data_IF_692347835366
#
_entry.id   IF_692347835366
#
_cell.length_a   1.000
_cell.length_b   1.000
_cell.length_c   1.000
_cell.angle_alpha   90.00
_cell.angle_beta   90.00
_cell.angle_gamma   90.00
#
_symmetry.space_group_name_H-M   'P 1'
#
loop_
_entity.id
_entity.type
_entity.pdbx_description
1 polymer ?
#
# COMPACT_ATOMS: atom_id res chain seq x y z
N UNK A 1 19.12 24.01 14.46
CA UNK A 1 19.61 23.30 13.37
C UNK A 1 19.18 23.78 12.07
N UNK A 2 20.30 24.50 10.95
CA UNK A 2 19.91 24.74 10.22
C UNK A 2 19.43 23.67 9.14
N UNK A 3 18.50 23.80 7.58
CA UNK A 3 18.28 23.04 6.83
C UNK A 3 19.30 21.85 6.23
N UNK A 4 20.24 23.09 6.45
CA UNK A 4 21.68 22.23 5.45
C UNK A 4 22.08 20.87 6.10
N UNK A 5 22.32 20.99 7.58
CA UNK A 5 22.38 20.27 8.69
C UNK A 5 21.70 18.79 8.59
N UNK A 6 20.42 19.51 8.58
CA UNK A 6 19.21 18.19 8.39
C UNK A 6 19.38 17.31 7.09
N UNK A 7 19.55 18.08 5.88
CA UNK A 7 19.38 17.43 4.93
C UNK A 7 20.65 16.00 4.98
N UNK A 8 21.64 16.67 5.45
CA UNK A 8 23.02 15.60 5.66
C UNK A 8 22.50 14.67 6.99
N UNK A 9 21.34 14.27 6.90
CA UNK A 9 21.51 13.41 8.62
C UNK A 9 20.74 12.36 8.12
N UNK A 10 21.48 10.83 8.25
CA UNK A 10 21.33 9.78 7.96
C UNK A 10 19.85 9.42 8.41
N UNK A 11 19.22 8.87 7.66
CA UNK A 11 17.55 8.14 7.77
C UNK A 11 18.23 6.50 7.91
N UNK A 12 18.51 6.14 9.02
CA UNK A 12 19.10 4.78 9.79
C UNK A 12 17.61 3.67 9.09
N UNK A 13 16.24 4.32 10.01
CA UNK A 13 15.55 3.43 9.54
C UNK A 13 15.18 2.87 8.21
N UNK A 14 15.45 3.36 7.02
CA UNK A 14 15.18 3.36 5.60
C UNK A 14 16.40 2.74 4.92
N UNK A 15 18.01 2.91 5.39
CA UNK A 15 19.18 2.84 5.17
C UNK A 15 19.16 1.13 5.09
N UNK A 16 20.13 0.88 4.08
CA UNK A 16 20.73 -0.76 4.13
C UNK A 16 22.28 -0.66 4.30
N UNK A 17 22.51 -1.61 4.64
CA UNK A 17 23.82 -1.92 4.49
C UNK A 17 24.63 -1.67 3.22
N UNK A 18 23.83 -1.76 2.28
CA UNK A 18 24.23 -1.46 0.66
C UNK A 18 23.69 0.03 0.13
N UNK A 19 22.65 0.85 1.02
CA UNK A 19 22.76 1.92 0.57
C UNK A 19 22.43 2.86 1.83
N UNK A 20 23.21 3.79 1.81
CA UNK A 20 22.82 4.71 3.10
C UNK A 20 21.35 5.69 2.45
N UNK A 21 20.80 6.15 2.83
CA UNK A 21 20.24 7.29 2.44
C UNK A 21 19.66 8.72 3.58
N UNK A 22 19.62 9.42 3.14
CA UNK A 22 19.54 11.08 3.83
C UNK A 22 18.25 11.25 3.83
N UNK A 23 17.92 12.96 4.71
CA UNK A 23 17.18 13.13 4.73
C UNK A 23 16.70 13.74 4.02
N UNK A 24 17.85 14.50 2.54
CA UNK A 24 17.68 14.91 1.07
C UNK A 24 16.95 14.39 0.23
N UNK A 25 17.02 12.99 0.53
CA UNK A 25 16.63 11.88 -0.29
C UNK A 25 15.02 11.60 -0.20
N UNK A 26 14.78 12.39 0.56
CA UNK A 26 12.81 12.67 0.53
C UNK A 26 12.39 13.89 0.39
N UNK A 27 13.22 15.00 0.56
CA UNK A 27 12.56 16.00 0.37
C UNK A 27 12.43 16.41 -1.39
N UNK A 28 10.89 16.37 -1.21
CA UNK A 28 10.41 16.80 -2.33
C UNK A 28 10.84 18.08 -3.15
N UNK A 29 10.86 18.69 -3.90
CA UNK A 29 11.18 19.41 -4.91
C UNK A 29 9.97 20.33 -4.41
N UNK A 30 10.06 22.31 -4.10
CA UNK A 30 8.54 22.98 -3.97
C UNK A 30 7.68 22.98 -5.09
N UNK A 31 8.39 22.65 -6.14
CA UNK A 31 7.53 22.56 -7.66
C UNK A 31 6.28 21.66 -7.53
N UNK A 32 7.19 20.10 -6.74
CA UNK A 32 5.80 19.09 -6.57
C UNK A 32 5.37 18.83 -5.50
N UNK A 33 5.34 20.10 -4.67
CA UNK A 33 4.32 20.24 -3.26
C UNK A 33 3.11 20.48 -3.54
N UNK A 34 2.03 19.85 -3.03
CA UNK A 34 1.10 20.04 -2.99
C UNK A 34 0.06 21.34 -3.17
N UNK A 35 -0.14 21.81 -4.36
CA UNK A 35 -1.03 23.46 -4.49
C UNK A 35 -1.57 23.90 -3.54
N UNK A 36 -2.42 22.85 -3.15
CA UNK A 36 -4.11 22.97 -2.47
C UNK A 36 -2.75 23.05 -0.70
N UNK A 37 -3.92 24.20 0.00
CA UNK A 37 -3.33 24.29 1.36
C UNK A 37 -3.76 22.99 2.51
N UNK A 38 -2.88 22.53 3.44
CA UNK A 38 -3.33 21.52 4.23
C UNK A 38 -4.59 21.50 4.65
N UNK A 39 -5.32 22.48 4.68
CA UNK A 39 -6.91 23.03 5.74
C UNK A 39 -7.47 23.39 4.51
N UNK A 40 -7.14 23.55 2.87
CA UNK A 40 -8.36 23.18 2.19
C UNK A 40 -9.03 22.36 1.84
N UNK A 41 -9.81 21.84 2.12
CA UNK A 41 -10.22 20.62 1.21
C UNK A 41 -11.85 20.48 1.67
N UNK A 42 -12.48 20.17 0.71
CA UNK A 42 -14.17 19.89 1.30
C UNK A 42 -13.70 18.51 2.48
N UNK A 43 -15.06 18.62 3.10
CA UNK A 43 -15.07 17.27 3.67
C UNK A 43 -15.44 16.27 3.15
N UNK A 44 -14.64 15.10 3.34
CA UNK A 44 -15.12 14.11 3.08
C UNK A 44 -16.63 13.50 2.83
N UNK A 45 -17.27 13.83 3.07
CA UNK A 45 -18.85 13.59 3.38
C UNK A 45 -19.35 13.20 1.80
N UNK A 46 -18.96 13.71 1.13
CA UNK A 46 -19.22 14.21 -0.40
C UNK A 46 -19.21 12.67 -1.18
N UNK A 47 -17.76 12.33 -0.95
CA UNK A 47 -17.60 11.14 -1.62
C UNK A 47 -18.58 10.04 -1.42
N UNK A 48 -18.62 9.59 -3.02
CA UNK A 48 -19.34 8.29 -3.37
C UNK A 48 -19.34 6.93 -2.44
N UNK A 49 -20.33 6.68 -1.88
CA UNK A 49 -20.68 5.75 -1.07
C UNK A 49 -20.95 4.18 -1.36
N UNK A 50 -20.49 3.35 -2.12
CA UNK A 50 -21.26 2.00 -3.02
C UNK A 50 -21.48 0.65 -1.78
N UNK A 51 -22.66 0.50 -1.88
CA UNK A 51 -23.22 -0.69 -1.23
C UNK A 51 -23.23 -1.62 -2.09
N UNK A 52 -22.54 -2.95 -1.90
CA UNK A 52 -22.65 -4.40 -3.19
C UNK A 52 -23.73 -5.07 -2.09
N UNK A 53 -24.82 -4.77 -1.14
CA UNK A 53 -25.39 -5.60 0.02
C UNK A 53 -26.81 -6.54 -1.13
N UNK A 54 -27.16 -5.34 -2.34
CA UNK A 54 -28.13 -6.01 -3.01
C UNK A 54 -27.90 -6.99 -4.00
N UNK A 55 -27.00 -6.76 -4.15
CA UNK A 55 -26.52 -7.59 -5.20
C UNK A 55 -25.72 -9.53 -4.72
N UNK A 56 -25.67 -9.02 -3.41
CA UNK A 56 -24.75 -10.37 -2.59
C UNK A 56 -25.46 -11.47 -3.23
N UNK A 57 -26.70 -11.56 -3.57
CA UNK A 57 -27.08 -13.19 -3.69
C UNK A 57 -26.68 -13.53 -5.22
N UNK A 58 -26.29 -12.82 -5.84
CA UNK A 58 -26.19 -13.04 -7.34
C UNK A 58 -26.70 -12.56 -8.88
N UNK A 59 -27.81 -12.24 -8.13
CA UNK A 59 -28.70 -11.74 -9.29
C UNK A 59 -28.68 -10.97 -10.28
N UNK A 60 -27.81 -10.86 -11.02
CA UNK A 60 -27.11 -9.86 -11.99
C UNK A 60 -28.37 -9.11 -13.06
N UNK A 61 -29.46 -9.72 -13.13
CA UNK A 61 -30.29 -9.10 -13.80
C UNK A 61 -31.52 -8.55 -13.28
N UNK A 62 -31.16 -8.01 -12.04
CA UNK A 62 -32.23 -7.19 -11.40
C UNK A 62 -31.80 -6.18 -11.94
N UNK A 63 -32.80 -5.03 -11.51
CA UNK A 63 -32.60 -3.48 -11.35
C UNK A 63 -31.93 -3.21 -10.57
N UNK A 64 -31.47 -3.59 -9.22
CA UNK A 64 -31.15 -3.51 -8.03
C UNK A 64 -29.21 -3.29 -8.70
N UNK A 65 -29.09 -4.21 -9.42
CA UNK A 65 -27.27 -4.55 -10.26
C UNK A 65 -27.55 -3.48 -11.20
N UNK A 66 -28.03 -3.12 -11.77
CA UNK A 66 -28.11 -1.82 -13.35
C UNK A 66 -28.20 -0.96 -13.02
N UNK A 67 -28.63 -0.69 -11.50
CA UNK A 67 -28.88 0.54 -10.82
C UNK A 67 -27.33 0.89 -10.54
N UNK A 68 -26.76 -0.13 -9.51
CA UNK A 68 -25.60 -0.19 -8.68
C UNK A 68 -24.49 0.22 -9.66
N UNK A 69 -24.58 -0.87 -11.33
CA UNK A 69 -23.40 -0.58 -11.98
C UNK A 69 -23.35 1.38 -12.62
N UNK A 70 -24.45 1.63 -12.96
CA UNK A 70 -24.63 2.99 -13.35
C UNK A 70 -23.85 4.05 -12.13
N UNK A 71 -24.48 3.67 -10.91
CA UNK A 71 -23.91 4.47 -10.01
C UNK A 71 -22.20 4.24 -9.59
N UNK A 72 -21.56 3.21 -9.72
CA UNK A 72 -20.43 2.79 -9.79
C UNK A 72 -20.04 3.86 -11.40
N UNK A 73 -20.17 3.87 -12.29
CA UNK A 73 -19.73 4.79 -13.78
C UNK A 73 -20.13 6.23 -13.18
N UNK A 74 -20.91 7.01 -12.63
CA UNK A 74 -20.97 7.44 -12.63
C UNK A 74 -19.85 8.81 -11.03
N UNK A 75 -19.61 7.32 -10.54
CA UNK A 75 -18.63 7.83 -9.59
C UNK A 75 -17.33 7.90 -10.08
N UNK A 76 -17.30 6.77 -10.98
CA UNK A 76 -15.72 6.86 -12.22
C UNK A 76 -15.56 7.94 -12.46
N UNK A 77 -16.73 8.69 -13.41
CA UNK A 77 -16.57 9.54 -13.97
C UNK A 77 -16.75 11.05 -13.37
N UNK A 78 -16.95 11.14 -12.22
CA UNK A 78 -17.11 12.35 -11.45
C UNK A 78 -16.24 12.87 -10.02
N UNK A 79 -15.95 11.59 -9.58
CA UNK A 79 -14.75 11.46 -8.67
C UNK A 79 -13.40 11.23 -9.38
N UNK A 80 -13.43 9.67 -9.72
CA UNK A 80 -12.40 8.79 -10.61
C UNK A 80 -12.54 8.02 -9.19
N UNK A 81 -12.66 8.10 -8.07
CA UNK A 81 -12.53 6.61 -7.33
C UNK A 81 -14.27 6.96 -6.66
N UNK A 82 -14.32 5.70 -5.80
CA UNK A 82 -15.31 5.48 -4.51
C UNK A 82 -15.02 4.90 -3.51
N UNK A 83 -15.77 4.89 -2.15
CA UNK A 83 -15.51 3.94 -1.00
C UNK A 83 -16.77 2.54 -1.38
N UNK A 84 -16.33 1.28 -1.38
CA UNK A 84 -17.23 0.06 -1.23
C UNK A 84 -17.47 -0.51 -0.20
N UNK A 85 -18.76 -0.64 0.27
CA UNK A 85 -19.74 -1.21 1.14
C UNK A 85 -20.27 -2.40 1.32
N UNK A 86 -20.40 -3.01 2.06
CA UNK A 86 -21.47 -4.63 2.39
C UNK A 86 -20.24 -5.49 0.90
N UNK A 87 -19.23 -5.19 0.80
CA UNK A 87 -18.98 -6.16 -0.57
C UNK A 87 -18.58 -7.62 -0.19
N UNK A 88 -19.43 -8.46 0.90
CA UNK A 88 -19.38 -9.81 1.14
C UNK A 88 -17.83 -10.13 2.00
N UNK A 89 -16.75 -9.10 1.57
CA UNK A 89 -15.63 -9.79 2.36
C UNK A 89 -15.54 -9.79 3.99
N UNK A 90 -15.96 -11.06 4.76
CA UNK A 90 -15.98 -10.85 6.00
C UNK A 90 -14.45 -10.64 6.60
N UNK A 91 -15.09 -9.20 7.71
CA UNK A 91 -14.12 -8.82 8.44
C UNK A 91 -13.31 -9.67 9.16
N UNK A 92 -12.95 -10.62 9.86
CA UNK A 92 -11.87 -11.53 10.11
C UNK A 92 -10.93 -11.76 8.74
N UNK A 93 -11.56 -11.33 7.42
CA UNK A 93 -10.01 -11.73 6.56
C UNK A 93 -9.53 -10.42 6.26
N UNK A 94 -10.11 -9.23 6.71
CA UNK A 94 -9.30 -7.84 6.04
C UNK A 94 -8.38 -7.61 7.54
N UNK A 95 -9.26 -7.91 9.33
CA UNK A 95 -8.55 -7.97 10.43
C UNK A 95 -7.17 -8.69 10.56
N UNK A 96 -7.27 -9.91 10.00
CA UNK A 96 -6.16 -11.04 9.85
C UNK A 96 -5.07 -10.70 9.00
N UNK A 97 -5.35 -9.57 7.52
CA UNK A 97 -4.53 -9.15 6.64
C UNK A 97 -3.89 -8.15 7.22
N UNK A 98 -4.49 -6.92 7.89
CA UNK A 98 -3.75 -5.81 8.46
C UNK A 98 -2.81 -6.37 9.90
N UNK A 99 -2.94 -7.12 10.51
CA UNK A 99 -2.32 -8.20 11.63
C UNK A 99 -1.03 -8.78 10.83
N UNK A 100 -1.19 -9.19 9.86
CA UNK A 100 0.16 -10.03 9.09
C UNK A 100 1.16 -8.99 8.66
N UNK A 101 0.30 -7.73 8.22
CA UNK A 101 1.17 -6.58 7.47
C UNK A 101 1.93 -6.17 8.70
N UNK A 102 1.33 -5.57 9.66
CA UNK A 102 2.00 -4.94 10.90
C UNK A 102 3.13 -5.85 11.34
N UNK A 103 2.77 -7.15 11.90
CA UNK A 103 3.66 -7.98 11.96
C UNK A 103 5.18 -8.53 11.10
N UNK A 104 4.94 -8.24 9.56
CA UNK A 104 5.77 -8.20 8.62
C UNK A 104 6.47 -7.18 9.02
N UNK A 105 6.46 -5.39 9.24
CA UNK A 105 6.94 -4.18 9.47
C UNK A 105 7.66 -4.35 10.09
N UNK A 106 6.99 -4.77 11.47
CA UNK A 106 7.67 -4.71 12.72
C UNK A 106 8.79 -5.55 12.95
N UNK A 107 9.21 -6.19 12.09
CA UNK A 107 10.25 -7.00 11.88
C UNK A 107 11.71 -6.74 11.36
N UNK A 108 12.57 -7.16 12.50
CA UNK A 108 13.64 -6.27 12.15
C UNK A 108 14.26 -6.10 10.54
N UNK A 109 14.92 -5.06 10.20
CA UNK A 109 15.52 -4.66 8.81
C UNK A 109 15.99 -6.17 8.15
N UNK A 110 16.79 -6.64 8.97
CA UNK A 110 17.48 -7.59 8.02
C UNK A 110 16.64 -8.95 7.76
N UNK A 111 15.85 -9.25 8.66
CA UNK A 111 14.60 -10.11 7.97
C UNK A 111 13.71 -9.78 7.29
N UNK A 112 13.08 -8.31 7.48
CA UNK A 112 12.62 -7.68 5.89
C UNK A 112 13.12 -7.92 4.48
N UNK A 113 14.90 -8.00 4.94
CA UNK A 113 15.78 -7.75 3.65
C UNK A 113 16.01 -8.97 2.84
N UNK A 114 15.72 -10.36 3.73
CA UNK A 114 15.37 -11.58 2.88
C UNK A 114 14.62 -11.62 1.81
N UNK A 115 13.42 -10.71 2.37
CA UNK A 115 12.65 -10.81 1.00
C UNK A 115 12.60 -10.05 0.00
N UNK A 116 13.84 -9.33 0.19
CA UNK A 116 14.25 -8.02 -1.02
C UNK A 116 13.80 -8.63 -2.60
N UNK A 117 13.69 -7.79 -3.74
CA UNK A 117 13.58 -7.93 -4.97
C UNK A 117 14.87 -8.56 -5.22
N UNK A 118 14.79 -9.57 -5.77
CA UNK A 118 15.78 -10.18 -6.39
C UNK A 118 15.43 -10.94 -8.05
N UNK A 119 16.31 -11.74 -8.57
CA UNK A 119 16.06 -11.86 -10.09
C UNK A 119 14.88 -12.86 -9.87
N UNK A 120 14.84 -13.52 -9.17
CA UNK A 120 13.93 -15.25 -8.26
C UNK A 120 12.73 -14.60 -7.28
N UNK A 121 12.80 -13.21 -7.25
CA UNK A 121 11.68 -12.50 -6.41
C UNK A 121 11.42 -11.04 -7.23
N UNK A 122 10.91 -10.71 -8.76
CA UNK A 122 11.41 -9.55 -9.11
C UNK A 122 10.24 -8.62 -8.16
N UNK A 123 9.19 -9.38 -7.13
CA UNK A 123 8.67 -8.06 -6.39
C UNK A 123 9.04 -8.61 -5.23
N UNK A 124 9.36 -7.48 -3.91
CA UNK A 124 9.01 -8.29 -3.23
C UNK A 124 9.30 -7.15 -2.14
N UNK A 125 10.06 -6.86 -0.75
CA UNK A 125 10.24 -5.58 0.48
C UNK A 125 11.34 -4.86 -0.54
N UNK A 126 10.78 -3.24 -0.13
CA UNK A 126 11.96 -2.20 -0.59
C UNK A 126 11.67 -1.38 1.07
N UNK A 127 12.73 -0.98 1.76
CA UNK A 127 12.84 -0.24 2.54
C UNK A 127 12.90 1.73 2.21
N UNK A 128 12.47 1.84 0.71
CA UNK A 128 11.91 2.76 0.42
C UNK A 128 11.98 2.13 -1.40
N UNK A 129 10.42 3.01 -1.78
CA UNK A 129 10.12 2.78 -3.59
C UNK A 129 11.67 3.37 -4.29
N UNK A 130 12.86 2.74 -4.53
CA UNK A 130 14.06 3.68 -5.45
C UNK A 130 13.17 3.79 -6.75
N UNK A 131 12.46 3.23 -7.21
CA UNK A 131 11.58 3.11 -8.74
C UNK A 131 11.12 5.21 -9.08
N UNK A 132 11.20 5.59 -8.29
CA UNK A 132 11.01 7.07 -8.05
C UNK A 132 12.89 7.63 -8.68
N UNK A 133 13.65 7.26 -8.15
CA UNK A 133 14.89 7.60 -8.65
C UNK A 133 15.37 9.04 -7.85
N UNK A 134 14.27 9.84 -7.60
CA UNK A 134 14.75 11.14 -6.71
C UNK A 134 13.36 11.58 -6.12
N UNK A 135 13.55 12.55 -4.93
CA UNK A 135 12.28 12.41 -4.10
C UNK A 135 11.69 11.79 -3.86
N UNK A 136 12.63 10.44 -3.23
CA UNK A 136 12.01 9.02 -2.47
C UNK A 136 10.53 9.08 -1.25
N UNK A 137 10.02 8.03 -1.64
CA UNK A 137 8.58 7.93 -0.35
C UNK A 137 9.23 8.02 0.93
N UNK A 138 8.89 8.65 2.27
CA UNK A 138 9.27 7.88 3.64
C UNK A 138 8.16 6.83 3.66
N UNK A 139 8.71 5.96 2.88
CA UNK A 139 7.79 4.72 3.23
C UNK A 139 8.28 3.42 3.01
N UNK A 140 8.51 2.29 3.84
CA UNK A 140 8.90 0.59 3.33
C UNK A 140 7.52 0.49 2.31
N UNK A 141 7.73 -0.36 1.52
CA UNK A 141 7.02 -1.42 0.60
C UNK A 141 7.26 -2.69 0.53
N UNK A 142 5.99 -3.26 0.31
CA UNK A 142 5.70 -4.68 -0.14
C UNK A 142 4.92 -4.83 -1.49
N UNK A 143 5.75 -5.24 -2.12
CA UNK A 143 5.30 -5.58 -3.26
C UNK A 143 4.97 -7.23 -3.48
N UNK A 144 3.79 -7.93 -4.16
CA UNK A 144 3.54 -9.64 -4.39
C UNK A 144 2.81 -9.66 -5.37
N UNK A 145 3.30 -10.35 -6.41
CA UNK A 145 2.67 -11.20 -7.21
C UNK A 145 1.63 -12.07 -6.89
N UNK A 146 0.34 -11.68 -7.46
CA UNK A 146 -0.78 -12.67 -6.85
C UNK A 146 -0.52 -14.45 -7.70
N UNK A 147 0.61 -14.63 -7.23
CA UNK A 147 1.49 -16.18 -7.62
C UNK A 147 1.60 -16.72 -5.98
N UNK A 148 0.80 -18.02 -6.69
CA UNK A 148 0.79 -18.61 -4.74
C UNK A 148 2.82 -19.10 -4.73
N UNK A 149 3.04 -19.50 -5.82
CA UNK A 149 4.25 -19.79 -5.65
C UNK A 149 5.27 -18.52 -5.45
N UNK A 150 5.11 -17.36 -5.58
CA UNK A 150 5.89 -16.24 -5.44
C UNK A 150 5.62 -15.86 -3.64
N UNK A 151 4.79 -15.83 -3.67
CA UNK A 151 4.57 -15.64 -1.98
C UNK A 151 4.66 -16.41 -1.18
N UNK A 152 5.00 -18.20 -1.79
CA UNK A 152 5.60 -18.94 -0.83
C UNK A 152 6.98 -18.83 -1.04
N UNK A 153 7.55 -17.96 -2.01
CA UNK A 153 8.90 -17.83 -1.89
C UNK A 153 9.34 -16.75 -1.08
N UNK A 154 8.47 -15.60 -1.14
CA UNK A 154 9.05 -14.49 -0.17
C UNK A 154 9.21 -15.11 1.39
N UNK A 155 7.58 -15.39 1.67
CA UNK A 155 7.36 -15.94 3.04
C UNK A 155 8.50 -17.35 3.02
N UNK A 156 8.86 -18.21 2.65
CA UNK A 156 10.00 -19.17 2.99
C UNK A 156 11.18 -18.06 3.81
N UNK A 157 11.74 -17.06 2.82
CA UNK A 157 12.93 -15.97 2.51
C UNK A 157 13.00 -15.58 3.91
N UNK A 158 11.54 -14.54 4.56
CA UNK A 158 11.18 -13.50 5.40
C UNK A 158 11.34 -14.71 6.79
N UNK A 159 10.55 -15.38 6.97
CA UNK A 159 9.99 -16.31 7.91
C UNK A 159 10.28 -17.87 8.07
N UNK A 160 11.18 -18.18 7.17
CA UNK A 160 11.60 -19.79 7.42
C UNK A 160 10.48 -20.49 7.43
N UNK A 161 10.97 -21.73 8.19
CA UNK A 161 9.94 -22.45 8.67
C UNK A 161 8.53 -22.12 9.74
N UNK A 162 8.39 -20.83 9.58
CA UNK A 162 7.25 -20.07 10.30
C UNK A 162 6.26 -19.79 9.93
N UNK A 163 6.30 -19.79 8.33
CA UNK A 163 5.09 -19.68 7.54
C UNK A 163 3.82 -20.37 7.77
N UNK A 164 3.03 -19.74 7.33
CA UNK A 164 1.56 -20.66 7.88
C UNK A 164 0.83 -20.09 6.25
N UNK A 165 0.17 -20.80 6.00
CA UNK A 165 -0.95 -20.69 4.86
C UNK A 165 -2.26 -19.82 5.53
N UNK A 166 -2.73 -18.97 4.67
CA UNK A 166 -3.85 -18.38 5.32
C UNK A 166 -4.70 -19.61 5.71
N UNK A 167 -5.46 -19.93 6.71
CA UNK A 167 -6.84 -20.36 7.51
C UNK A 167 -8.47 -19.87 7.03
#
# INVERSE_FOLDING_TARGET
MEVEELQKQLVSSLSTMHKSLYVKDFMWSENEWPKIRHDDYESGDNMPLISLLEILDGKRESEAYENLCKDMVMACESWGFFKLVDHGIPNVVIESMKERCLGLFDLPMEQKLKGERSSNLPLGYSPTNTDYGHNLPWAESLQLLQSPQQVLTFSKKVFGNEHSPFR
#
